data_IF_924000941918
#
_entry.id   IF_924000941918
#
_cell.length_a   1.000
_cell.length_b   1.000
_cell.length_c   1.000
_cell.angle_alpha   90.00
_cell.angle_beta   90.00
_cell.angle_gamma   90.00
#
_symmetry.space_group_name_H-M   'P 1'
#
loop_
_entity.id
_entity.type
_entity.pdbx_description
1 polymer ?
#
# COMPACT_ATOMS: atom_id res chain seq x y z
N UNK A 1 19.95 -5.18 27.30
CA UNK A 1 18.12 -4.73 27.22
C UNK A 1 18.24 -4.08 25.97
N UNK A 2 16.60 -4.28 25.83
CA UNK A 2 16.25 -3.19 24.64
C UNK A 2 16.90 -2.86 23.35
N UNK A 3 16.08 -2.89 22.13
CA UNK A 3 15.13 -3.59 21.84
C UNK A 3 15.42 -4.41 20.79
N UNK A 4 14.05 -5.51 19.85
CA UNK A 4 14.05 -5.38 18.34
C UNK A 4 13.19 -4.46 17.63
N UNK A 5 13.95 -3.87 16.60
CA UNK A 5 12.99 -3.06 15.69
C UNK A 5 11.94 -3.86 15.19
N UNK A 6 10.90 -3.57 15.46
CA UNK A 6 9.75 -3.54 14.71
C UNK A 6 9.24 -2.97 13.69
N UNK A 7 9.97 -3.09 12.47
CA UNK A 7 10.18 -2.39 11.00
C UNK A 7 9.08 -3.37 10.78
N UNK A 8 7.85 -3.19 10.24
CA UNK A 8 6.80 -3.23 9.46
C UNK A 8 7.94 -3.43 7.79
N UNK A 9 7.68 -4.50 7.32
CA UNK A 9 8.21 -4.71 6.22
C UNK A 9 7.66 -3.96 5.05
N UNK A 10 7.87 -2.82 4.19
CA UNK A 10 7.10 -1.92 3.12
C UNK A 10 6.59 -3.20 2.49
N UNK A 11 5.05 -3.14 2.02
CA UNK A 11 4.26 -3.91 1.29
C UNK A 11 4.39 -3.47 0.06
N UNK A 12 5.23 -2.79 -0.70
CA UNK A 12 5.62 -2.26 -1.73
C UNK A 12 7.11 -1.44 -1.89
N UNK A 13 7.95 -2.33 -1.53
CA UNK A 13 9.31 -2.12 -1.62
C UNK A 13 10.10 -2.45 -3.35
N UNK A 14 10.56 -1.47 -3.73
CA UNK A 14 11.38 -1.85 -4.97
C UNK A 14 12.56 -2.47 -5.66
N UNK A 15 13.68 -1.83 -6.28
CA UNK A 15 14.58 -2.54 -6.65
C UNK A 15 15.69 -2.12 -5.65
N UNK A 16 15.15 -1.35 -4.91
CA UNK A 16 16.81 -0.85 -3.99
C UNK A 16 17.05 -1.53 -2.77
N UNK A 17 18.08 -1.81 -2.28
CA UNK A 17 17.98 -3.02 -0.91
C UNK A 17 18.32 -2.08 0.38
N UNK A 18 18.17 -0.86 0.19
CA UNK A 18 18.30 0.03 1.19
C UNK A 18 16.85 0.45 1.55
N UNK A 19 16.74 1.31 2.64
CA UNK A 19 15.61 1.90 3.40
C UNK A 19 15.22 3.10 2.58
N UNK A 20 13.94 3.08 1.92
CA UNK A 20 13.61 4.87 1.59
C UNK A 20 13.88 5.94 2.68
N UNK A 21 14.41 6.77 2.23
CA UNK A 21 14.51 8.22 3.39
C UNK A 21 13.02 8.69 3.33
N UNK A 22 13.24 9.19 4.65
CA UNK A 22 11.58 9.46 5.29
C UNK A 22 10.99 10.71 4.47
N UNK A 23 11.89 11.67 4.03
CA UNK A 23 11.47 12.72 3.34
C UNK A 23 11.23 12.23 1.63
N UNK A 24 11.34 11.27 1.07
CA UNK A 24 10.77 10.68 0.01
C UNK A 24 10.12 10.09 0.47
N UNK A 25 9.65 9.28 1.51
CA UNK A 25 8.59 8.44 1.78
C UNK A 25 7.29 9.57 2.01
N UNK A 26 7.56 10.60 3.21
CA UNK A 26 6.62 11.95 3.40
C UNK A 26 6.09 12.36 1.96
N UNK A 27 6.88 12.50 1.00
CA UNK A 27 6.80 12.99 -0.28
C UNK A 27 5.63 12.37 -1.15
N UNK A 28 5.78 11.01 -0.76
CA UNK A 28 5.42 10.40 -2.10
C UNK A 28 3.70 9.63 -1.31
N UNK A 29 3.55 9.88 0.07
CA UNK A 29 2.60 9.54 0.58
C UNK A 29 1.29 9.87 0.29
N UNK A 30 0.09 9.42 -0.44
CA UNK A 30 -0.72 10.29 -1.18
C UNK A 30 -2.05 9.79 -0.31
N UNK A 31 -1.87 8.70 1.01
CA UNK A 31 -2.78 8.85 2.14
C UNK A 31 -4.15 9.93 2.14
N UNK A 32 -3.81 10.92 2.74
CA UNK A 32 -4.31 12.12 3.04
C UNK A 32 -4.80 12.39 2.17
N UNK A 33 -4.98 12.60 0.85
CA UNK A 33 -5.64 12.69 0.00
C UNK A 33 -6.52 11.67 -0.68
N UNK A 34 -6.02 10.44 -0.96
CA UNK A 34 -6.83 9.21 -1.04
C UNK A 34 -7.63 8.97 -0.69
N UNK A 35 -7.45 8.99 0.98
CA UNK A 35 -8.52 8.47 1.88
C UNK A 35 -10.46 8.46 1.31
N UNK A 36 -10.64 9.74 0.45
CA UNK A 36 -11.62 10.02 0.00
C UNK A 36 -12.67 9.40 -1.24
N UNK A 37 -11.45 8.57 -2.23
CA UNK A 37 -11.50 7.63 -3.03
C UNK A 37 -11.98 5.79 -2.16
N UNK A 38 -11.70 5.45 -0.80
CA UNK A 38 -12.16 4.55 -0.22
C UNK A 38 -13.77 3.30 -1.14
N UNK A 39 -14.65 4.03 -0.92
CA UNK A 39 -15.60 3.70 -1.81
C UNK A 39 -15.68 3.39 -2.96
N UNK A 40 -15.06 3.72 -4.30
CA UNK A 40 -14.38 3.66 -5.44
C UNK A 40 -13.45 1.93 -5.54
N UNK A 41 -12.83 2.55 -4.18
CA UNK A 41 -11.56 1.32 -4.13
C UNK A 41 -12.83 -0.23 -3.99
N UNK A 42 -13.11 -0.21 -2.94
CA UNK A 42 -14.25 -1.02 -2.32
C UNK A 42 -15.14 -1.31 -3.57
N UNK A 43 -16.11 -0.64 -4.06
CA UNK A 43 -16.67 -0.91 -5.86
C UNK A 43 -15.83 -1.64 -6.70
N UNK A 44 -14.75 -1.41 -6.86
CA UNK A 44 -13.44 -1.78 -7.95
C UNK A 44 -13.25 -3.40 -7.87
N UNK A 45 -13.12 -3.11 -6.09
CA UNK A 45 -12.57 -4.78 -5.85
C UNK A 45 -13.74 -5.45 -6.08
N UNK A 46 -14.94 -4.93 -5.51
CA UNK A 46 -16.04 -6.06 -6.20
C UNK A 46 -16.46 -6.51 -7.30
N UNK A 47 -16.06 -5.41 -8.14
CA UNK A 47 -16.40 -5.96 -9.69
C UNK A 47 -15.34 -7.21 -10.36
N UNK A 48 -13.61 -6.26 -9.54
CA UNK A 48 -12.99 -7.32 -9.85
C UNK A 48 -12.85 -8.51 -9.73
N UNK A 49 -13.04 -8.81 -8.32
CA UNK A 49 -13.38 -10.21 -7.64
C UNK A 49 -14.76 -11.03 -8.70
N UNK A 50 -15.66 -10.18 -8.77
CA UNK A 50 -16.69 -10.80 -10.22
C UNK A 50 -15.93 -10.97 -10.84
N UNK A 51 -15.54 -10.36 -11.75
CA UNK A 51 -15.16 -10.68 -13.28
C UNK A 51 -13.85 -11.86 -12.64
N UNK A 52 -12.82 -11.91 -12.27
CA UNK A 52 -11.79 -13.13 -11.97
C UNK A 52 -12.81 -14.59 -11.68
N UNK A 53 -13.97 -14.42 -11.17
CA UNK A 53 -14.90 -15.65 -10.42
C UNK A 53 -15.49 -16.18 -11.90
N UNK A 54 -15.75 -15.20 -12.77
CA UNK A 54 -16.78 -15.57 -14.13
C UNK A 54 -15.50 -16.09 -15.09
N UNK A 55 -14.36 -15.85 -14.91
CA UNK A 55 -13.21 -15.98 -15.96
C UNK A 55 -12.56 -17.31 -15.46
N UNK A 56 -12.57 -17.53 -14.18
CA UNK A 56 -12.11 -19.19 -14.19
C UNK A 56 -12.56 -20.51 -14.39
#
# INVERSE_FOLDING_TARGET
MTQPSEGSSKLWGGRFSGETDALVEAFNASIDFDRRLYAEDIEGSIAHAGMLAAQG
#
